data_IF_713105056438
#
_entry.id   IF_713105056438
#
_cell.length_a   1.000
_cell.length_b   1.000
_cell.length_c   1.000
_cell.angle_alpha   90.00
_cell.angle_beta   90.00
_cell.angle_gamma   90.00
#
_symmetry.space_group_name_H-M   'P 1'
#
loop_
_entity.id
_entity.type
_entity.pdbx_description
1 polymer ?
#
# COMPACT_ATOMS: atom_id res chain seq x y z
N UNK A 1 15.90 19.04 -8.34
CA UNK A 1 15.01 18.47 -8.08
C UNK A 1 15.76 17.38 -8.83
N UNK A 2 15.19 15.70 -8.06
CA UNK A 2 15.48 14.42 -8.71
C UNK A 2 14.30 14.14 -8.89
N UNK A 3 13.93 13.67 -10.07
CA UNK A 3 12.69 13.15 -10.61
C UNK A 3 12.96 11.31 -10.73
N UNK A 4 12.21 10.32 -10.67
CA UNK A 4 12.27 9.35 -10.88
C UNK A 4 10.92 8.48 -10.46
N UNK A 5 10.63 7.22 -12.20
CA UNK A 5 10.23 6.60 -12.16
C UNK A 5 10.15 5.26 -12.35
N UNK A 6 9.11 4.46 -12.15
CA UNK A 6 9.77 2.76 -12.11
C UNK A 6 8.27 2.03 -11.88
N UNK A 7 8.46 0.41 -11.69
CA UNK A 7 7.58 -0.16 -11.52
C UNK A 7 8.33 -0.77 -10.14
N UNK A 8 6.52 -1.29 -9.27
CA UNK A 8 6.82 -2.28 -8.46
C UNK A 8 6.00 -3.61 -8.20
N UNK A 9 6.51 -4.91 -7.54
CA UNK A 9 5.68 -5.56 -7.33
C UNK A 9 4.94 -5.27 -5.99
N UNK A 10 3.81 -5.20 -5.75
CA UNK A 10 3.32 -5.48 -4.53
C UNK A 10 2.01 -6.47 -4.40
N UNK A 11 2.73 -6.88 -2.85
CA UNK A 11 1.84 -8.07 -2.29
C UNK A 11 1.10 -7.59 -1.31
N UNK A 12 -0.10 -7.42 -0.88
CA UNK A 12 -1.29 -7.31 0.35
C UNK A 12 -1.62 -8.49 0.79
N UNK A 13 -2.35 -8.42 1.77
CA UNK A 13 -2.65 -9.50 3.01
C UNK A 13 -3.37 -9.16 3.97
N UNK A 14 -4.28 -9.26 4.42
CA UNK A 14 -4.93 -8.66 5.63
C UNK A 14 -6.59 -9.31 6.02
N UNK A 15 -7.45 -9.43 6.70
CA UNK A 15 -8.72 -9.53 7.24
C UNK A 15 -9.09 -8.25 7.97
N UNK A 16 -10.58 -8.65 8.34
CA UNK A 16 -11.83 -7.75 8.84
C UNK A 16 -12.40 -8.81 9.31
N UNK A 17 -12.56 -8.12 10.49
CA UNK A 17 -13.29 -8.96 11.66
C UNK A 17 -14.95 -8.38 11.86
N UNK A 18 -15.80 -8.78 11.66
CA UNK A 18 -17.36 -7.98 11.67
C UNK A 18 -18.01 -9.25 12.14
N UNK A 19 -18.60 -9.17 13.82
CA UNK A 19 -19.58 -9.97 14.14
C UNK A 19 -20.61 -9.71 13.86
N UNK A 20 -21.37 -8.73 13.40
CA UNK A 20 -22.45 -8.67 12.63
C UNK A 20 -22.83 -9.45 11.39
N UNK A 21 -21.77 -10.02 10.82
CA UNK A 21 -21.61 -10.79 9.65
C UNK A 21 -21.93 -11.88 10.19
N UNK A 22 -23.12 -12.68 10.07
CA UNK A 22 -22.95 -14.34 10.60
C UNK A 22 -22.62 -15.09 9.77
N UNK A 23 -22.55 -14.99 8.29
CA UNK A 23 -21.50 -15.37 7.12
C UNK A 23 -20.26 -15.95 6.67
N UNK A 24 -19.66 -14.34 7.23
CA UNK A 24 -18.13 -14.43 7.06
C UNK A 24 -17.84 -13.53 8.19
N UNK A 25 -17.60 -13.77 9.22
CA UNK A 25 -17.29 -12.97 10.51
C UNK A 25 -15.60 -12.57 10.47
N UNK A 26 -14.85 -13.52 9.68
CA UNK A 26 -13.53 -12.58 9.36
C UNK A 26 -13.34 -12.79 7.75
N UNK A 27 -13.37 -11.78 7.31
CA UNK A 27 -12.54 -11.68 5.55
C UNK A 27 -11.43 -11.76 5.22
N UNK A 28 -10.90 -12.64 4.64
CA UNK A 28 -9.44 -12.52 4.59
C UNK A 28 -9.55 -11.62 3.24
N UNK A 29 -8.06 -10.95 3.05
CA UNK A 29 -8.03 -10.52 1.77
C UNK A 29 -6.56 -10.97 1.67
N UNK A 30 -6.24 -11.08 0.10
CA UNK A 30 -4.78 -11.72 -0.35
C UNK A 30 -4.92 -10.92 -1.91
N UNK A 31 -3.58 -10.04 -2.06
CA UNK A 31 -3.87 -9.35 -3.89
C UNK A 31 -1.99 -9.26 -3.75
N UNK A 32 -2.10 -9.62 -5.18
CA UNK A 32 -0.41 -9.27 -5.69
C UNK A 32 -0.67 -8.09 -7.06
N UNK A 33 -0.37 -7.20 -7.09
CA UNK A 33 0.02 -6.07 -8.57
C UNK A 33 0.78 -5.76 -8.64
N UNK A 34 0.78 -5.16 -10.24
CA UNK A 34 2.01 -4.65 -10.30
C UNK A 34 1.67 -3.40 -10.71
N UNK A 35 2.46 -2.22 -10.21
CA UNK A 35 2.29 -1.00 -9.71
C UNK A 35 3.34 0.14 -10.63
N UNK A 36 2.54 0.92 -11.16
CA UNK A 36 3.35 2.04 -11.85
C UNK A 36 3.58 2.83 -9.90
N UNK A 37 5.24 3.63 -10.21
CA UNK A 37 5.59 4.44 -8.95
C UNK A 37 6.52 5.61 -9.47
N UNK A 38 6.29 6.89 -8.90
CA UNK A 38 6.67 7.90 -9.20
C UNK A 38 7.29 8.48 -7.97
N UNK A 39 8.59 9.20 -8.37
CA UNK A 39 9.45 9.83 -7.12
C UNK A 39 9.44 11.68 -7.66
N UNK A 40 9.52 12.59 -6.24
CA UNK A 40 10.14 13.36 -6.61
C UNK A 40 10.61 13.74 -6.05
N UNK A 41 11.94 14.63 -5.29
CA UNK A 41 12.95 14.64 -4.87
C UNK A 41 13.34 15.97 -4.63
N UNK A 42 13.20 17.16 -3.95
CA UNK A 42 13.84 18.45 -2.88
C UNK A 42 14.77 18.81 -2.62
N UNK A 43 15.76 18.78 -2.57
CA UNK A 43 16.73 19.48 -1.26
C UNK A 43 16.87 20.80 -1.28
N UNK A 44 16.48 21.09 -0.11
CA UNK A 44 16.36 22.62 0.41
C UNK A 44 17.86 22.71 1.04
N UNK A 45 18.75 24.09 0.68
CA UNK A 45 19.75 24.05 1.20
C UNK A 45 19.60 25.59 2.26
N UNK A 46 19.40 24.69 4.36
CA UNK A 46 19.41 25.99 4.81
C UNK A 46 20.84 26.58 5.75
N UNK A 47 21.77 27.50 5.52
CA UNK A 47 23.17 27.01 5.53
C UNK A 47 23.88 25.89 4.91
N UNK A 48 24.39 25.56 6.13
CA UNK A 48 25.24 24.23 5.45
C UNK A 48 24.27 23.04 5.74
N UNK A 49 23.54 22.83 5.89
CA UNK A 49 22.06 21.64 6.18
C UNK A 49 21.24 21.54 5.08
N UNK A 50 21.26 20.04 4.31
CA UNK A 50 20.61 20.00 3.61
C UNK A 50 19.21 19.51 4.12
N UNK A 51 18.13 20.25 3.84
CA UNK A 51 16.86 19.47 3.89
C UNK A 51 16.47 19.02 2.62
N UNK A 52 15.63 17.87 2.78
CA UNK A 52 15.54 16.79 1.77
C UNK A 52 13.70 16.52 2.04
N UNK A 53 13.26 17.28 0.70
CA UNK A 53 11.75 16.55 0.51
C UNK A 53 11.43 15.87 -0.20
N UNK A 54 10.95 14.42 0.20
CA UNK A 54 10.96 13.43 -1.08
C UNK A 54 8.89 13.26 -1.45
N UNK A 55 8.32 13.09 -1.83
CA UNK A 55 7.10 12.81 -2.56
C UNK A 55 7.32 11.56 -2.96
N UNK A 56 6.18 10.23 -2.91
CA UNK A 56 6.42 9.13 -3.56
C UNK A 56 5.06 8.97 -4.12
N UNK A 57 4.19 8.24 -4.91
CA UNK A 57 2.86 7.83 -4.92
C UNK A 57 3.45 6.73 -6.04
N UNK A 58 2.46 5.33 -5.71
CA UNK A 58 2.07 4.22 -6.10
C UNK A 58 0.95 3.78 -6.54
N UNK A 59 0.58 3.01 -7.77
CA UNK A 59 -0.59 3.49 -8.48
C UNK A 59 -0.45 1.71 -9.20
N UNK A 60 -1.50 0.37 -8.47
CA UNK A 60 -1.64 -0.75 -9.20
C UNK A 60 -2.41 -0.55 -10.05
N UNK A 61 -1.46 -1.27 -11.58
CA UNK A 61 -2.12 -1.04 -12.70
C UNK A 61 -2.88 -2.32 -13.33
N UNK A 62 -2.37 -3.46 -12.53
CA UNK A 62 -2.57 -4.73 -13.10
C UNK A 62 -2.86 -5.49 -11.67
N UNK A 63 -3.67 -6.59 -11.43
CA UNK A 63 -3.16 -7.79 -10.39
C UNK A 63 -4.25 -8.61 -10.43
N UNK A 64 -3.90 -9.78 -9.49
CA UNK A 64 -4.67 -10.43 -9.08
C UNK A 64 -4.93 -10.68 -7.52
N UNK A 65 -6.30 -10.72 -7.25
CA UNK A 65 -6.89 -10.60 -6.18
C UNK A 65 -7.92 -11.59 -5.76
N UNK A 66 -7.84 -12.42 -4.38
CA UNK A 66 -8.51 -13.33 -3.61
C UNK A 66 -9.69 -12.56 -3.12
N UNK A 67 -11.19 -12.70 -4.01
CA UNK A 67 -12.55 -12.13 -3.44
C UNK A 67 -13.72 -13.29 -3.06
N UNK A 68 -14.17 -13.58 -2.31
CA UNK A 68 -14.95 -14.76 -2.56
C UNK A 68 -16.24 -14.22 -3.40
N UNK A 69 -16.95 -14.58 -3.77
CA UNK A 69 -18.25 -14.02 -4.63
C UNK A 69 -19.53 -13.64 -3.55
N UNK A 70 -20.44 -12.21 -4.07
CA UNK A 70 -21.46 -12.25 -2.71
C UNK A 70 -21.98 -13.13 -2.40
N UNK A 71 -21.85 -13.23 -1.06
CA UNK A 71 -22.93 -14.22 -0.45
C UNK A 71 -22.15 -15.19 -0.13
N UNK A 72 -21.33 -15.97 -0.92
CA UNK A 72 -20.48 -17.57 -0.46
C UNK A 72 -19.55 -17.42 0.88
N UNK A 73 -20.11 -18.13 1.42
CA UNK A 73 -18.87 -18.49 2.64
C UNK A 73 -17.46 -19.18 2.41
N UNK A 74 -16.90 -18.92 3.06
CA UNK A 74 -15.52 -19.61 3.29
C UNK A 74 -15.31 -20.75 3.58
N UNK A 75 -16.35 -21.65 4.14
CA UNK A 75 -16.73 -22.81 4.43
C UNK A 75 -17.38 -23.53 2.94
N UNK A 76 -17.51 -22.69 1.84
CA UNK A 76 -18.08 -23.63 0.53
C UNK A 76 -16.64 -23.15 -0.18
N UNK A 77 -16.10 -22.26 -0.06
CA UNK A 77 -14.80 -22.12 -0.30
C UNK A 77 -14.10 -23.10 -0.16
N UNK A 78 -13.55 -23.45 1.07
CA UNK A 78 -12.61 -24.24 1.46
C UNK A 78 -12.50 -25.82 2.32
N UNK A 79 -13.92 -25.66 2.25
CA UNK A 79 -14.40 -27.29 3.05
C UNK A 79 -15.27 -27.77 1.53
N UNK A 80 -16.15 -27.32 0.74
CA UNK A 80 -16.66 -27.66 0.12
C UNK A 80 -16.06 -27.80 -1.32
N UNK A 81 -15.02 -27.03 -1.45
CA UNK A 81 -14.60 -26.68 -2.89
C UNK A 81 -14.59 -25.94 -4.15
N UNK A 82 -15.48 -25.23 -3.47
CA UNK A 82 -16.30 -23.97 -4.58
C UNK A 82 -15.42 -23.08 -4.93
N UNK A 83 -14.23 -22.67 -5.74
CA UNK A 83 -13.56 -21.88 -6.24
C UNK A 83 -13.70 -21.30 -7.31
N UNK A 84 -14.92 -21.10 -7.69
CA UNK A 84 -15.07 -20.07 -8.90
C UNK A 84 -14.93 -18.92 -8.83
N UNK A 85 -14.37 -18.59 -9.88
CA UNK A 85 -13.81 -16.88 -9.79
C UNK A 85 -13.40 -16.28 -8.36
N UNK A 86 -13.33 -16.75 -7.38
CA UNK A 86 -12.94 -16.38 -6.40
C UNK A 86 -11.38 -16.05 -6.40
N UNK A 87 -10.59 -15.98 -7.68
CA UNK A 87 -9.30 -15.15 -8.29
C UNK A 87 -9.94 -14.39 -9.09
N UNK A 88 -9.62 -12.66 -8.71
CA UNK A 88 -10.06 -11.98 -9.88
C UNK A 88 -8.93 -10.92 -10.54
N UNK A 89 -8.79 -11.16 -11.56
CA UNK A 89 -7.94 -9.94 -12.35
C UNK A 89 -8.48 -8.60 -11.87
N UNK A 90 -7.37 -7.50 -11.21
CA UNK A 90 -7.87 -6.29 -10.66
C UNK A 90 -7.24 -5.07 -11.13
N UNK A 91 -7.64 -4.40 -11.90
CA UNK A 91 -7.20 -2.84 -12.48
C UNK A 91 -7.50 -2.04 -11.80
N UNK A 92 -7.17 -0.37 -12.69
CA UNK A 92 -7.88 1.17 -11.90
C UNK A 92 -9.06 0.90 -12.62
N UNK A 93 -9.93 -0.02 -12.87
CA UNK A 93 -11.58 -0.29 -13.45
C UNK A 93 -12.55 -0.46 -12.40
N UNK A 94 -11.69 -1.52 -11.51
CA UNK A 94 -12.15 -2.35 -10.72
C UNK A 94 -11.91 -2.26 -8.94
N UNK A 95 -10.91 -1.40 -9.54
CA UNK A 95 -9.81 -2.08 -8.04
C UNK A 95 -8.66 -0.61 -7.87
N UNK A 96 -9.43 0.47 -8.11
CA UNK A 96 -8.70 2.17 -8.13
C UNK A 96 -8.05 2.13 -6.50
N UNK A 97 -6.62 2.30 -6.82
CA UNK A 97 -5.55 2.28 -5.59
C UNK A 97 -4.78 3.43 -5.54
N UNK A 98 -4.38 4.34 -4.51
CA UNK A 98 -3.53 5.15 -4.46
C UNK A 98 -2.41 5.31 -3.24
N UNK A 99 -1.34 5.09 -3.22
CA UNK A 99 -0.32 5.23 -2.23
C UNK A 99 0.49 6.21 -1.93
N UNK A 100 -0.02 7.77 -1.74
CA UNK A 100 1.03 8.91 -1.56
C UNK A 100 1.75 9.08 -0.18
N UNK A 101 3.30 8.82 -0.57
CA UNK A 101 4.01 9.13 0.71
C UNK A 101 4.67 10.76 0.70
N UNK A 102 4.62 11.25 1.35
CA UNK A 102 5.54 12.23 1.47
C UNK A 102 6.22 12.81 2.93
N UNK A 103 7.47 13.22 2.78
CA UNK A 103 8.56 12.94 3.81
C UNK A 103 9.60 13.67 3.55
N UNK A 104 9.74 14.48 4.89
CA UNK A 104 10.63 15.49 5.08
C UNK A 104 11.64 15.31 6.15
N UNK A 105 13.03 15.78 5.84
CA UNK A 105 14.52 15.09 6.30
C UNK A 105 15.26 15.99 6.62
N UNK A 106 15.89 15.95 7.84
CA UNK A 106 16.79 16.87 8.09
C UNK A 106 17.80 16.16 9.06
N UNK A 107 19.21 16.42 8.65
CA UNK A 107 20.38 16.08 9.17
C UNK A 107 20.52 16.21 10.41
N UNK A 108 20.59 15.51 11.56
CA UNK A 108 20.71 15.30 13.11
C UNK A 108 21.87 14.87 13.65
N UNK A 109 23.24 15.82 13.82
CA UNK A 109 24.31 15.54 14.27
C UNK A 109 25.28 14.11 12.76
N UNK A 110 25.19 13.02 13.27
CA UNK A 110 25.90 12.00 11.98
C UNK A 110 24.77 10.91 11.76
N UNK A 111 23.64 11.50 11.65
CA UNK A 111 22.29 10.92 11.76
C UNK A 111 21.43 11.89 10.72
N UNK A 112 20.03 11.00 10.23
CA UNK A 112 18.71 11.56 9.44
C UNK A 112 17.79 11.26 10.32
N UNK A 113 16.77 12.61 10.79
CA UNK A 113 15.74 12.49 11.30
C UNK A 113 15.02 12.54 9.93
N UNK A 114 13.54 11.98 9.96
CA UNK A 114 12.17 12.15 8.77
C UNK A 114 11.30 12.45 9.53
N UNK A 115 10.29 12.91 9.38
CA UNK A 115 9.02 13.20 9.66
C UNK A 115 7.97 13.04 8.11
N UNK A 116 6.78 12.21 8.00
CA UNK A 116 5.89 11.74 6.85
C UNK A 116 4.78 11.94 7.27
N UNK A 117 3.71 12.12 6.37
CA UNK A 117 2.71 11.32 6.24
C UNK A 117 2.65 10.75 4.96
N UNK A 118 1.43 9.38 5.12
CA UNK A 118 0.89 8.31 4.33
C UNK A 118 -0.73 8.79 3.69
N UNK A 119 -1.01 8.68 2.70
CA UNK A 119 -2.28 8.67 2.34
C UNK A 119 -2.31 7.44 1.38
N UNK A 120 -2.90 6.04 1.82
CA UNK A 120 -3.62 5.13 1.45
C UNK A 120 -4.86 4.97 0.87
N UNK A 121 -4.98 4.77 -0.17
CA UNK A 121 -6.29 4.79 -0.49
C UNK A 121 -7.17 3.78 -1.07
N UNK A 122 -7.63 2.89 -1.00
CA UNK A 122 -8.34 1.92 -1.93
C UNK A 122 -10.07 2.09 -2.44
N UNK A 123 -10.33 1.95 -3.32
CA UNK A 123 -11.90 1.85 -3.72
C UNK A 123 -12.13 0.53 -4.63
N UNK A 124 -12.34 -0.57 -4.29
CA UNK A 124 -12.31 -2.03 -4.72
C UNK A 124 -14.12 -2.03 -4.89
N UNK A 125 -14.34 -2.66 -6.31
CA UNK A 125 -15.33 -3.25 -6.62
C UNK A 125 -15.52 -4.68 -7.33
N UNK A 126 -15.08 -5.72 -6.55
CA UNK A 126 -15.15 -7.30 -7.06
C UNK A 126 -15.86 -8.28 -6.30
N UNK A 127 -16.19 -9.22 -7.37
CA UNK A 127 -17.03 -9.92 -7.16
C UNK A 127 -18.58 -9.50 -6.41
N UNK A 128 -19.12 -8.14 -6.80
CA UNK A 128 -20.01 -7.54 -5.98
C UNK A 128 -19.53 -7.32 -4.76
N UNK A 129 -18.48 -7.46 -4.24
CA UNK A 129 -18.05 -6.61 -2.69
C UNK A 129 -17.55 -5.52 -2.91
N UNK A 130 -17.81 -4.46 -2.34
CA UNK A 130 -17.55 -3.30 -2.32
C UNK A 130 -16.51 -3.13 -0.69
N UNK A 131 -15.27 -2.65 -1.38
CA UNK A 131 -14.08 -1.98 -0.31
C UNK A 131 -13.94 -0.74 -0.51
N UNK A 132 -13.81 0.30 0.34
CA UNK A 132 -13.10 1.40 0.89
C UNK A 132 -12.50 1.68 1.96
N UNK A 133 -11.37 1.91 1.38
CA UNK A 133 -10.65 2.21 2.93
C UNK A 133 -9.36 3.42 2.73
N UNK A 134 -9.76 4.15 3.77
CA UNK A 134 -8.85 5.24 3.89
C UNK A 134 -7.96 5.64 5.03
N UNK A 135 -6.70 5.40 4.79
CA UNK A 135 -5.87 4.92 5.68
C UNK A 135 -4.82 6.25 5.50
N UNK A 136 -4.74 6.45 6.93
CA UNK A 136 -3.35 8.21 7.13
C UNK A 136 -2.62 7.63 8.06
N UNK A 137 -1.20 8.01 8.39
CA UNK A 137 -0.33 7.29 8.46
C UNK A 137 0.60 8.81 8.84
N UNK A 138 1.46 8.89 9.63
CA UNK A 138 2.17 9.54 10.63
C UNK A 138 3.65 8.87 10.22
N UNK A 139 4.52 9.37 9.51
CA UNK A 139 5.88 8.39 9.83
C UNK A 139 7.13 9.32 10.59
N UNK A 140 7.84 8.66 11.48
CA UNK A 140 8.71 9.50 12.13
C UNK A 140 10.02 8.36 11.60
N UNK A 141 11.16 8.77 11.01
CA UNK A 141 12.25 8.03 10.94
C UNK A 141 13.58 8.42 11.37
N UNK A 142 14.41 7.42 11.57
CA UNK A 142 15.71 7.81 12.62
C UNK A 142 16.55 6.52 11.15
N UNK A 143 17.91 7.69 10.62
CA UNK A 143 18.68 6.83 9.65
C UNK A 143 20.00 7.18 10.33
N UNK A 144 20.47 5.60 10.46
CA UNK A 144 21.90 6.16 10.93
C UNK A 144 23.17 5.93 9.73
N UNK A 145 24.19 6.26 9.21
CA UNK A 145 24.88 5.35 8.57
C UNK A 145 26.36 4.35 9.64
N UNK A 146 26.12 3.16 9.50
CA UNK A 146 27.05 2.14 9.88
C UNK A 146 28.13 1.94 9.47
N UNK A 147 29.23 1.98 9.69
CA UNK A 147 30.46 1.64 8.75
C UNK A 147 30.93 0.54 9.26
N UNK A 148 31.32 -0.27 8.92
CA UNK A 148 31.60 -1.78 9.49
C UNK A 148 33.26 -1.34 8.91
N UNK A 149 34.06 -1.19 9.66
CA UNK A 149 35.81 -1.36 9.31
C UNK A 149 35.70 -2.97 9.66
N UNK A 150 36.75 -3.31 8.21
CA UNK A 150 37.00 -4.57 8.08
C UNK A 150 38.56 -4.31 8.75
#
# INVERSE_FOLDING_TARGET
WRFAAGGALEGQTGFTYNTRNGNNPAQGRAAVAFAATGLAEYTLRVGNKPIRIRTEADFPLVGLMFSPNYGQSYYEIFSLGHYDKNVRVTFPGNAPEVRWTTTLSLPFRKARLSIGYEADIHQRRVNGLKYHAWNHRFLIGYTRHIYVVK
#
